data_IF_255165784120
#
_entry.id   IF_255165784120
#
_cell.length_a   1.000
_cell.length_b   1.000
_cell.length_c   1.000
_cell.angle_alpha   90.00
_cell.angle_beta   90.00
_cell.angle_gamma   90.00
#
_symmetry.space_group_name_H-M   'P 1'
#
loop_
_entity.id
_entity.type
_entity.pdbx_description
1 polymer ?
#
# COMPACT_ATOMS: atom_id res chain seq x y z
N UNK A 1 -0.11 -13.44 -7.70
CA UNK A 1 1.38 -13.91 -6.97
C UNK A 1 1.80 -12.84 -6.52
N UNK A 2 2.11 -12.90 -4.80
CA UNK A 2 3.34 -12.87 -4.27
C UNK A 2 4.18 -11.96 -5.10
N UNK A 3 4.89 -10.34 -5.00
CA UNK A 3 6.16 -10.46 -5.73
C UNK A 3 7.10 -10.48 -4.56
N UNK A 4 8.49 -10.79 -4.94
CA UNK A 4 9.60 -10.90 -4.26
C UNK A 4 10.35 -9.37 -4.12
N UNK A 5 10.92 -9.17 -2.79
CA UNK A 5 11.99 -7.96 -2.44
C UNK A 5 12.31 -7.66 -3.76
N UNK A 6 13.53 -8.16 -4.38
CA UNK A 6 14.09 -8.65 -5.47
C UNK A 6 13.25 -7.66 -6.61
N UNK A 7 11.98 -8.49 -7.56
CA UNK A 7 11.15 -8.03 -8.83
C UNK A 7 10.60 -6.75 -7.88
N UNK A 8 10.24 -5.93 -6.74
CA UNK A 8 9.71 -4.86 -6.04
C UNK A 8 10.79 -4.14 -6.32
N UNK A 9 11.85 -4.11 -6.21
CA UNK A 9 13.12 -3.43 -6.04
C UNK A 9 13.51 -3.00 -7.61
N UNK A 10 13.14 -4.24 -8.79
CA UNK A 10 13.48 -4.21 -10.25
C UNK A 10 12.30 -3.32 -11.27
N UNK A 11 11.10 -3.51 -10.32
CA UNK A 11 10.16 -2.74 -10.88
C UNK A 11 9.71 -1.38 -10.62
N UNK A 12 10.87 -0.91 -9.02
CA UNK A 12 10.81 0.49 -8.62
C UNK A 12 12.25 1.11 -9.87
N UNK A 13 13.03 0.67 -9.37
CA UNK A 13 13.91 1.01 -10.46
C UNK A 13 14.11 1.47 -12.14
N UNK A 14 12.80 0.46 -12.59
CA UNK A 14 12.39 0.70 -14.09
C UNK A 14 11.37 1.98 -14.27
N UNK A 15 10.70 1.97 -13.16
CA UNK A 15 9.44 2.84 -13.10
C UNK A 15 10.09 4.50 -12.95
N UNK A 16 11.02 4.49 -12.24
CA UNK A 16 11.93 5.91 -11.83
C UNK A 16 12.83 6.24 -13.02
N UNK A 17 13.13 5.11 -14.13
CA UNK A 17 13.47 5.61 -15.27
C UNK A 17 12.78 6.28 -16.53
N UNK A 18 11.55 5.31 -16.34
CA UNK A 18 10.55 5.88 -17.47
C UNK A 18 9.87 7.19 -17.02
N UNK A 19 9.77 7.50 -16.00
CA UNK A 19 9.24 9.14 -15.09
C UNK A 19 9.89 9.61 -15.49
N UNK A 20 11.27 9.59 -15.50
CA UNK A 20 12.93 10.74 -16.13
C UNK A 20 12.44 11.07 -17.34
N UNK A 21 12.49 9.84 -18.11
CA UNK A 21 12.52 9.56 -19.62
C UNK A 21 11.08 10.63 -20.38
N UNK A 22 9.95 10.05 -19.22
CA UNK A 22 8.84 10.61 -19.67
C UNK A 22 8.70 12.23 -19.21
N UNK A 23 9.35 12.91 -18.44
CA UNK A 23 9.69 14.09 -18.10
C UNK A 23 8.52 14.36 -17.09
N UNK A 24 8.01 13.80 -16.41
CA UNK A 24 6.99 14.02 -15.46
C UNK A 24 7.22 14.99 -14.57
N UNK A 25 6.22 15.90 -14.23
CA UNK A 25 6.91 16.76 -13.33
C UNK A 25 5.45 17.11 -12.22
N UNK A 26 4.26 16.56 -12.52
CA UNK A 26 2.90 16.55 -11.66
C UNK A 26 3.58 15.21 -10.30
N UNK A 27 3.17 15.35 -9.24
CA UNK A 27 3.13 14.56 -8.29
C UNK A 27 2.12 12.96 -8.71
N UNK A 28 3.00 11.91 -8.54
CA UNK A 28 3.06 10.45 -9.04
C UNK A 28 1.56 10.28 -7.65
N UNK A 29 0.96 9.37 -8.65
CA UNK A 29 0.33 8.52 -7.50
C UNK A 29 -0.33 7.34 -7.54
N UNK A 30 -1.17 6.81 -6.83
CA UNK A 30 -1.81 5.20 -6.96
C UNK A 30 -0.91 4.21 -7.47
N UNK A 31 -1.32 3.17 -8.43
CA UNK A 31 0.09 2.58 -8.77
C UNK A 31 1.36 2.76 -9.16
N UNK A 32 1.66 3.54 -10.05
CA UNK A 32 2.93 4.24 -9.95
C UNK A 32 3.61 4.89 -8.36
N UNK A 33 3.29 5.37 -7.49
CA UNK A 33 3.71 5.79 -6.62
C UNK A 33 3.81 4.59 -5.95
N UNK A 34 3.17 3.20 -5.52
CA UNK A 34 2.99 2.51 -4.66
C UNK A 34 4.56 1.66 -5.40
N UNK A 35 4.33 1.90 -6.61
CA UNK A 35 5.90 0.70 -7.16
C UNK A 35 6.91 1.43 -7.00
N UNK A 36 7.26 3.11 -6.81
CA UNK A 36 8.08 3.99 -6.01
C UNK A 36 8.61 3.70 -5.07
N UNK A 37 7.58 3.30 -4.20
CA UNK A 37 7.40 2.77 -2.82
C UNK A 37 8.03 1.26 -2.43
N UNK A 38 7.85 0.44 -4.06
CA UNK A 38 8.55 -0.78 -3.91
C UNK A 38 7.50 -2.00 -3.02
N UNK A 39 6.46 -1.22 -2.78
CA UNK A 39 5.07 -1.70 -1.82
C UNK A 39 4.55 -3.01 -2.74
N UNK A 40 4.04 -3.67 -2.47
CA UNK A 40 2.50 -4.41 -3.44
C UNK A 40 1.41 -4.14 -3.52
N UNK A 41 0.50 -4.12 -4.08
CA UNK A 41 -1.14 -3.72 -3.86
C UNK A 41 -2.06 -4.75 -4.89
N UNK A 42 -3.51 -4.69 -4.02
CA UNK A 42 -4.40 -5.73 -4.54
C UNK A 42 -5.39 -5.54 -5.50
N UNK A 43 -4.86 -4.62 -6.84
CA UNK A 43 -5.36 -4.91 -7.82
C UNK A 43 -4.56 -4.92 -9.12
N UNK A 44 -4.65 -5.09 -10.69
CA UNK A 44 -4.32 -5.17 -11.96
C UNK A 44 -3.38 -3.71 -12.11
N UNK A 45 -2.14 -4.08 -12.39
CA UNK A 45 -1.24 -2.96 -13.04
C UNK A 45 -1.44 -2.81 -14.23
N UNK A 46 -1.47 -1.36 -14.64
CA UNK A 46 -1.56 -0.87 -16.12
C UNK A 46 -0.15 -0.34 -16.13
N UNK A 47 0.49 -1.25 -17.31
CA UNK A 47 1.99 -1.19 -17.30
C UNK A 47 2.62 -0.40 -17.93
N UNK A 48 2.29 0.53 -19.01
CA UNK A 48 2.49 1.59 -19.40
C UNK A 48 1.63 2.80 -19.83
N UNK A 49 0.98 2.85 -17.60
CA UNK A 49 0.37 4.18 -17.47
C UNK A 49 1.03 4.38 -16.04
N UNK A 50 1.34 5.65 -16.16
CA UNK A 50 1.71 6.66 -15.28
C UNK A 50 0.11 7.41 -14.30
N UNK A 51 0.03 7.28 -12.92
CA UNK A 51 -0.65 7.90 -12.84
C UNK A 51 -0.16 9.40 -12.03
N UNK A 52 -0.89 10.03 -12.36
CA UNK A 52 -0.72 11.21 -12.07
C UNK A 52 -1.68 12.21 -11.00
N UNK A 53 -1.54 12.91 -10.04
CA UNK A 53 -1.98 13.70 -9.21
C UNK A 53 -2.25 15.41 -9.54
N UNK A 54 -3.53 16.10 -9.79
CA UNK A 54 -3.69 17.46 -9.91
C UNK A 54 -4.68 17.58 -8.94
N UNK A 55 -4.68 19.01 -8.94
CA UNK A 55 -5.51 19.78 -7.90
C UNK A 55 -6.82 20.18 -8.63
N UNK A 56 -6.78 20.55 -9.85
CA UNK A 56 -7.98 20.42 -10.53
C UNK A 56 -8.35 19.83 -11.86
N UNK A 57 -9.25 19.64 -12.50
CA UNK A 57 -9.95 18.68 -13.84
C UNK A 57 -9.16 19.74 -15.12
N UNK A 58 -8.95 21.07 -15.13
CA UNK A 58 -8.50 21.68 -15.71
C UNK A 58 -7.11 21.88 -16.25
N UNK A 59 -6.40 20.99 -14.83
CA UNK A 59 -4.98 20.82 -15.25
C UNK A 59 -4.84 19.30 -15.54
N UNK A 60 -5.81 18.60 -16.22
CA UNK A 60 -5.44 17.50 -16.64
C UNK A 60 -4.89 17.90 -18.11
N UNK A 61 -3.58 17.55 -18.59
CA UNK A 61 -3.08 17.27 -19.65
C UNK A 61 -3.13 16.19 -20.15
N UNK A 62 -3.84 15.75 -21.24
CA UNK A 62 -3.58 14.70 -21.80
C UNK A 62 -2.02 14.76 -22.28
N UNK A 63 -1.50 13.52 -21.93
CA UNK A 63 -0.39 13.02 -22.30
C UNK A 63 -0.62 11.54 -22.96
N UNK A 64 -0.21 10.55 -23.66
CA UNK A 64 -0.51 9.38 -24.03
C UNK A 64 0.26 8.68 -22.64
N UNK A 65 0.09 7.55 -22.14
CA UNK A 65 0.55 6.80 -21.11
C UNK A 65 0.36 7.47 -19.40
N UNK A 66 -0.26 8.91 -19.99
CA UNK A 66 -0.48 9.59 -18.37
C UNK A 66 -2.03 9.97 -18.10
N UNK A 67 -2.14 9.28 -16.84
CA UNK A 67 -3.63 9.01 -15.72
C UNK A 67 -3.86 10.13 -15.18
N UNK A 68 -4.36 11.32 -15.23
CA UNK A 68 -4.12 12.78 -14.47
C UNK A 68 -5.59 11.57 -12.96
N UNK A 69 -5.14 11.86 -12.26
CA UNK A 69 -6.68 12.09 -11.26
C UNK A 69 -6.59 13.47 -10.52
N UNK A 70 -7.80 13.37 -9.81
CA UNK A 70 -8.05 14.96 -9.29
C UNK A 70 -8.11 14.75 -7.75
N UNK A 71 -7.84 15.48 -7.03
CA UNK A 71 -8.02 15.75 -5.30
C UNK A 71 -7.66 17.11 -5.04
N UNK A 72 -9.03 17.75 -4.94
CA UNK A 72 -9.03 19.09 -4.27
C UNK A 72 -7.96 19.67 -3.42
N UNK A 73 -8.10 18.91 -2.44
CA UNK A 73 -7.40 19.17 -0.78
C UNK A 73 -6.04 18.36 -1.09
N UNK A 74 -5.45 18.43 -2.24
CA UNK A 74 -4.07 17.95 -2.44
C UNK A 74 -3.07 19.32 -1.85
N UNK A 75 -2.61 19.14 -0.46
CA UNK A 75 -1.55 19.97 -0.28
C UNK A 75 0.13 19.70 -0.24
N UNK A 76 0.73 20.99 -0.07
CA UNK A 76 2.17 20.74 -0.57
C UNK A 76 3.22 19.46 0.34
N UNK A 77 2.61 19.52 1.72
CA UNK A 77 2.94 18.21 2.84
C UNK A 77 2.63 16.87 2.28
N UNK A 78 1.60 16.73 1.55
CA UNK A 78 1.10 15.12 0.69
C UNK A 78 1.71 14.93 -0.40
N UNK A 79 2.98 15.84 -0.51
CA UNK A 79 4.14 15.88 -1.80
C UNK A 79 5.33 15.01 -1.44
N UNK A 80 6.50 14.29 -1.47
CA UNK A 80 7.74 13.78 -1.04
C UNK A 80 8.06 13.79 -2.45
N UNK A 81 9.16 14.19 -2.16
CA UNK A 81 10.26 14.02 -3.19
C UNK A 81 11.14 12.91 -3.33
N UNK A 82 11.44 11.69 -4.09
CA UNK A 82 11.91 11.22 -4.06
C UNK A 82 12.55 10.92 -5.62
N UNK A 83 14.44 10.60 -5.77
CA UNK A 83 14.88 10.41 -6.86
C UNK A 83 14.75 11.78 -7.79
N UNK A 84 14.56 13.12 -7.41
CA UNK A 84 13.80 13.82 -8.29
C UNK A 84 12.66 14.23 -8.79
N UNK A 85 11.84 12.87 -8.38
CA UNK A 85 10.15 12.68 -9.01
C UNK A 85 9.17 13.05 -7.72
N UNK A 86 8.35 14.16 -8.29
CA UNK A 86 7.26 14.43 -7.11
C UNK A 86 6.63 12.99 -6.99
N UNK A 87 6.44 12.65 -5.69
CA UNK A 87 5.30 11.61 -5.23
C UNK A 87 4.36 11.78 -4.05
N UNK A 88 3.17 10.95 -4.62
CA UNK A 88 2.26 11.50 -2.78
C UNK A 88 2.51 10.59 -1.89
N UNK A 89 2.76 11.05 -0.75
CA UNK A 89 3.46 10.89 0.59
C UNK A 89 2.32 8.98 0.42
N UNK A 90 3.36 7.91 0.85
CA UNK A 90 2.39 7.11 1.42
C UNK A 90 0.71 7.01 1.91
N UNK A 91 0.37 7.50 2.79
CA UNK A 91 -0.99 8.22 3.31
C UNK A 91 -2.06 8.71 2.29
N UNK A 92 -1.09 9.90 1.39
CA UNK A 92 -1.76 10.21 0.34
C UNK A 92 -2.48 9.32 -0.47
N UNK A 93 -1.30 8.26 -1.20
CA UNK A 93 -0.98 7.28 -2.21
C UNK A 93 -2.17 6.94 -1.48
N UNK A 94 -2.99 6.06 -0.37
CA UNK A 94 -3.90 4.98 0.53
C UNK A 94 -4.56 5.70 0.49
N UNK A 95 -4.70 7.34 1.20
CA UNK A 95 -6.51 7.82 1.08
C UNK A 95 -7.34 7.76 -1.03
N UNK A 96 -5.84 8.63 -1.40
CA UNK A 96 -6.88 8.43 -3.02
C UNK A 96 -6.87 7.00 -3.37
N UNK A 97 -6.26 6.41 -3.44
CA UNK A 97 -6.95 5.10 -3.80
C UNK A 97 -8.14 4.42 -3.51
N UNK A 98 -8.76 4.72 -2.20
CA UNK A 98 -9.43 4.56 -1.46
C UNK A 98 -11.00 4.75 -2.16
N UNK A 99 -11.10 5.36 -2.89
CA UNK A 99 -12.39 5.58 -3.85
C UNK A 99 -12.05 4.41 -5.12
N UNK A 100 -11.11 3.47 -5.45
CA UNK A 100 -11.42 2.41 -6.10
C UNK A 100 -11.33 1.57 -5.97
N UNK A 101 -10.96 1.16 -4.84
CA UNK A 101 -10.65 -0.31 -3.95
C UNK A 101 -12.08 -0.57 -3.14
N UNK A 102 -12.11 -1.35 -3.31
CA UNK A 102 -13.20 -2.06 -1.92
C UNK A 102 -12.06 -2.64 -0.45
N UNK A 103 -13.22 -2.86 0.23
CA UNK A 103 -12.84 -2.31 1.97
C UNK A 103 -11.65 -4.17 2.01
N UNK A 104 -11.98 -4.79 1.27
CA UNK A 104 -11.13 -5.80 1.38
C UNK A 104 -9.76 -5.73 0.79
N UNK A 105 -9.51 -4.68 -0.26
CA UNK A 105 -8.53 -4.14 -1.16
C UNK A 105 -7.53 -2.91 -0.15
N UNK A 106 -8.79 -2.67 0.60
CA UNK A 106 -8.44 -1.64 1.27
C UNK A 106 -7.20 -2.12 2.51
N UNK A 107 -7.88 -3.43 3.14
CA UNK A 107 -6.83 -3.76 4.45
C UNK A 107 -6.03 -4.32 3.62
N UNK A 108 -6.13 -4.96 2.49
CA UNK A 108 -4.62 -5.58 2.11
C UNK A 108 -3.49 -4.12 2.12
N UNK A 109 -4.11 -3.41 1.52
CA UNK A 109 -2.78 -2.77 0.86
C UNK A 109 -2.59 -1.48 2.23
N UNK A 110 -3.22 -1.75 3.27
CA UNK A 110 -2.78 -0.91 4.50
C UNK A 110 -2.03 -1.57 5.02
N UNK A 111 -2.02 -3.03 5.45
CA UNK A 111 -1.13 -4.11 5.95
C UNK A 111 -0.06 -4.19 5.21
N UNK A 112 0.03 -4.23 3.66
CA UNK A 112 1.44 -4.09 2.88
C UNK A 112 2.02 -3.05 3.41
N UNK A 113 1.73 -1.73 3.03
CA UNK A 113 2.41 -0.54 3.41
C UNK A 113 2.60 -0.53 4.83
N UNK A 114 1.80 -0.82 5.88
CA UNK A 114 3.09 -0.76 6.89
C UNK A 114 3.82 -1.90 7.26
N UNK A 115 3.68 -3.08 6.53
CA UNK A 115 4.84 -4.32 6.73
C UNK A 115 5.75 -3.30 6.08
N UNK A 116 5.52 -2.74 5.03
CA UNK A 116 6.82 -2.12 4.40
C UNK A 116 7.13 -1.01 5.47
N UNK A 117 7.23 -0.13 6.29
CA UNK A 117 7.30 0.68 6.72
C UNK A 117 7.34 1.77 6.17
N UNK A 118 6.11 1.85 5.59
CA UNK A 118 5.98 3.04 4.76
C UNK A 118 5.23 4.17 5.80
N UNK A 119 4.56 3.66 6.58
CA UNK A 119 4.00 4.36 7.75
C UNK A 119 3.65 3.34 9.08
N UNK A 120 3.01 3.98 10.18
CA UNK A 120 2.65 3.29 11.12
C UNK A 120 1.36 3.36 10.99
N UNK A 121 -0.11 2.12 11.57
CA UNK A 121 -1.29 2.32 11.58
C UNK A 121 -1.86 3.66 12.29
N UNK A 122 -0.51 3.88 13.67
CA UNK A 122 -1.51 5.20 14.32
C UNK A 122 -1.31 6.83 13.52
N UNK A 123 -0.29 6.64 12.68
CA UNK A 123 -0.38 7.61 11.98
C UNK A 123 -1.14 7.81 10.79
N UNK A 124 -1.44 6.57 9.93
CA UNK A 124 -2.38 6.54 8.98
C UNK A 124 -3.86 6.35 9.57
N UNK A 125 -4.03 6.30 10.63
CA UNK A 125 -5.03 6.47 10.96
C UNK A 125 -5.93 8.18 11.41
N UNK A 126 -5.29 8.57 12.29
CA UNK A 126 -4.89 9.74 12.35
C UNK A 126 -5.11 10.48 10.68
N UNK A 127 -4.20 10.51 10.05
CA UNK A 127 -4.10 11.05 8.90
C UNK A 127 -5.31 10.98 8.07
N UNK A 128 -6.16 9.71 8.03
CA UNK A 128 -7.31 9.45 7.57
C UNK A 128 -8.62 10.45 8.59
N UNK A 129 -8.53 10.51 9.34
CA UNK A 129 -9.46 11.04 10.69
C UNK A 129 -9.87 12.63 9.64
N UNK A 130 -8.55 13.01 9.69
CA UNK A 130 -8.58 14.98 9.07
C UNK A 130 -8.56 14.93 8.19
N UNK A 131 -8.22 14.42 7.12
CA UNK A 131 -8.38 14.27 5.96
C UNK A 131 -9.85 14.08 5.35
N UNK A 132 -10.15 15.15 4.17
CA UNK A 132 -11.39 14.74 3.29
C UNK A 132 -11.04 14.01 1.77
N UNK A 133 -11.61 13.29 1.58
CA UNK A 133 -11.30 11.89 0.36
C UNK A 133 -12.43 11.66 0.27
N UNK A 134 -12.34 10.63 -1.20
CA UNK A 134 -13.31 9.99 -1.63
C UNK A 134 -12.89 8.31 -1.13
N UNK A 135 -14.04 7.89 -0.74
CA UNK A 135 -13.99 6.44 -0.34
C UNK A 135 -13.71 6.90 1.41
N UNK A 136 -13.43 7.42 2.28
CA UNK A 136 -13.74 7.94 3.79
C UNK A 136 -13.88 6.99 4.57
N UNK A 137 -15.41 6.91 4.21
CA UNK A 137 -16.44 5.62 4.98
C UNK A 137 -16.11 4.68 4.91
N UNK A 138 -15.05 3.93 3.86
CA UNK A 138 -14.37 2.51 3.16
C UNK A 138 -13.75 2.43 3.64
N UNK A 139 -12.27 3.56 3.92
CA UNK A 139 -11.33 3.56 4.69
C UNK A 139 -11.52 3.51 6.33
N UNK A 140 -12.42 4.26 7.11
CA UNK A 140 -12.74 3.92 8.10
C UNK A 140 -13.27 2.69 8.96
N UNK A 141 -14.04 2.07 7.84
CA UNK A 141 -14.20 0.86 7.60
C UNK A 141 -13.11 -0.56 7.69
N UNK A 142 -12.12 -0.02 6.83
CA UNK A 142 -11.14 -0.84 6.55
C UNK A 142 -10.02 -1.33 7.86
N UNK A 143 -9.78 0.23 8.69
CA UNK A 143 -9.02 0.32 9.76
C UNK A 143 -9.83 -0.23 11.03
N UNK A 144 -11.00 -0.79 10.78
CA UNK A 144 -11.66 -1.70 11.75
C UNK A 144 -11.17 -3.29 11.63
N UNK A 145 -10.75 -3.66 10.46
CA UNK A 145 -10.94 -4.53 10.41
C UNK A 145 -9.20 -5.25 9.98
N UNK A 146 -8.52 -3.68 10.27
CA UNK A 146 -6.37 -4.20 10.21
C UNK A 146 -6.00 -4.70 11.44
N UNK A 147 -4.96 -5.84 11.11
CA UNK A 147 -4.33 -6.55 11.48
C UNK A 147 -3.07 -6.50 11.19
N UNK A 148 -2.38 -6.19 12.47
CA UNK A 148 -0.99 -6.16 12.45
C UNK A 148 -0.25 -7.88 11.91
N UNK A 149 0.54 -8.03 11.46
CA UNK A 149 1.17 -9.19 11.61
C UNK A 149 1.73 -10.19 10.49
N UNK A 150 0.65 -9.69 9.47
CA UNK A 150 0.25 -10.59 8.20
C UNK A 150 1.76 -10.50 7.53
N UNK A 151 2.06 -11.70 6.81
CA UNK A 151 3.27 -11.78 6.04
C UNK A 151 3.28 -11.56 4.28
N UNK A 152 1.77 -11.50 4.09
CA UNK A 152 1.68 -11.34 2.98
C UNK A 152 0.22 -10.95 2.44
N UNK A 153 0.29 -10.46 1.39
CA UNK A 153 -0.69 -9.43 0.66
C UNK A 153 -2.36 -11.07 0.89
N UNK A 154 -1.67 -12.06 0.48
CA UNK A 154 -2.45 -13.09 0.34
C UNK A 154 -3.03 -13.81 1.56
N UNK A 155 -2.10 -13.86 2.61
CA UNK A 155 -2.77 -14.29 3.88
C UNK A 155 -3.48 -13.14 4.31
N UNK A 156 -3.50 -12.06 3.92
CA UNK A 156 -4.73 -10.62 4.85
C UNK A 156 -5.56 -11.15 3.66
N UNK A 157 -5.78 -11.82 3.10
CA UNK A 157 -6.76 -11.89 1.43
C UNK A 157 -7.37 -12.88 2.44
N UNK A 158 -7.11 -14.23 2.81
CA UNK A 158 -7.55 -15.42 3.23
C UNK A 158 -7.97 -15.36 4.28
N UNK A 159 -7.47 -14.29 5.49
CA UNK A 159 -7.69 -13.70 6.66
C UNK A 159 -8.98 -13.54 6.64
N UNK A 160 -9.28 -12.11 5.88
CA UNK A 160 -10.59 -11.16 5.38
C UNK A 160 -11.79 -12.05 5.13
N UNK A 161 -11.34 -13.24 4.18
CA UNK A 161 -12.42 -14.43 3.76
C UNK A 161 -12.81 -15.02 4.59
N UNK A 162 -12.29 -15.86 5.36
CA UNK A 162 -12.56 -16.30 6.66
C UNK A 162 -13.23 -15.89 7.41
N UNK A 163 -12.93 -14.38 7.71
CA UNK A 163 -13.76 -13.81 8.74
C UNK A 163 -14.99 -13.12 8.45
N UNK A 164 -14.93 -12.51 6.88
CA UNK A 164 -16.49 -12.75 6.07
C UNK A 164 -17.75 -14.05 6.14
N UNK A 165 -16.74 -15.43 6.39
CA UNK A 165 -17.42 -16.66 6.29
C UNK A 165 -17.99 -16.84 7.86
N UNK A 166 -17.92 -15.73 8.82
CA UNK A 166 -17.71 -16.00 10.35
C UNK A 166 -17.33 -16.66 11.06
N UNK A 167 -15.80 -17.25 10.71
CA UNK A 167 -14.62 -17.51 11.32
C UNK A 167 -13.89 -16.66 11.83
N UNK A 168 -14.30 -16.55 13.58
CA UNK A 168 -13.89 -15.65 14.26
C UNK A 168 -11.91 -14.97 14.15
N UNK A 169 -11.72 -13.97 14.58
CA UNK A 169 -10.31 -13.40 14.00
C UNK A 169 -9.19 -14.03 14.67
N UNK A 170 -8.88 -14.75 13.54
CA UNK A 170 -7.46 -14.97 13.40
C UNK A 170 -6.24 -14.80 14.07
N UNK A 171 -5.57 -15.79 14.90
CA UNK A 171 -4.19 -15.13 15.41
C UNK A 171 -3.50 -15.74 14.33
N UNK A 172 -2.99 -14.61 13.96
CA UNK A 172 -1.47 -14.56 13.02
C UNK A 172 0.07 -14.47 14.12
N UNK A 173 0.63 -15.25 13.27
CA UNK A 173 2.36 -15.84 13.33
C UNK A 173 2.12 -16.54 15.11
N UNK A 174 0.83 -17.31 15.31
CA UNK A 174 0.81 -18.34 16.19
C UNK A 174 1.41 -19.17 16.17
N UNK A 175 2.45 -19.48 17.33
CA UNK A 175 3.43 -20.15 17.58
C UNK A 175 2.72 -21.62 17.91
N UNK A 176 2.93 -22.87 17.24
CA UNK A 176 1.87 -24.30 17.96
C UNK A 176 3.35 -24.97 18.81
N UNK A 177 2.56 -24.76 20.22
CA UNK A 177 3.71 -25.35 20.81
C UNK A 177 3.86 -26.69 20.36
N UNK A 178 4.68 -27.40 21.41
CA UNK A 178 5.28 -28.59 21.19
C UNK A 178 5.19 -29.17 19.03
N UNK A 179 5.53 -28.46 18.66
CA UNK A 179 5.66 -28.99 17.14
C UNK A 179 7.82 -29.52 16.89
N UNK A 180 7.60 -30.19 16.35
CA UNK A 180 9.62 -30.71 16.06
C UNK A 180 9.34 -30.80 14.22
N UNK A 181 10.36 -30.12 14.16
CA UNK A 181 10.83 -30.27 12.58
C UNK A 181 11.12 -31.49 12.33
N UNK A 182 11.01 -32.10 11.03
CA UNK A 182 11.57 -33.25 10.76
C UNK A 182 13.34 -33.71 11.09
N UNK A 183 13.86 -32.58 11.07
CA UNK A 183 14.99 -32.57 11.21
C UNK A 183 15.33 -32.22 12.90
N UNK A 184 14.43 -32.63 13.68
CA UNK A 184 15.10 -32.59 15.04
C UNK A 184 14.57 -30.73 15.95
N UNK A 185 14.78 -29.64 15.06
CA UNK A 185 14.54 -28.35 15.29
C UNK A 185 13.77 -27.98 15.98
N UNK A 186 13.32 -27.84 17.40
CA UNK A 186 11.93 -27.33 17.76
C UNK A 186 11.61 -25.96 16.87
N UNK A 187 10.24 -26.13 17.04
CA UNK A 187 9.78 -24.84 16.30
C UNK A 187 9.48 -23.86 16.74
N UNK A 188 10.33 -23.40 17.91
CA UNK A 188 10.54 -22.41 19.11
C UNK A 188 11.93 -21.69 18.50
N UNK A 189 12.55 -21.14 17.43
CA UNK A 189 13.58 -19.80 17.60
C UNK A 189 12.92 -19.14 18.16
N UNK A 190 13.38 -19.12 19.19
CA UNK A 190 13.98 -17.71 20.77
C UNK A 190 14.46 -16.72 20.05
N UNK A 191 13.87 -15.85 19.49
CA UNK A 191 14.17 -14.60 19.20
C UNK A 191 14.30 -13.90 20.94
N UNK A 192 15.27 -13.88 22.02
CA UNK A 192 15.78 -13.25 22.65
C UNK A 192 15.62 -12.45 22.26
N UNK A 193 14.53 -10.99 22.86
CA UNK A 193 14.65 -9.42 23.31
C UNK A 193 15.95 -9.53 24.24
N UNK A 194 17.02 -9.03 23.97
CA UNK A 194 18.45 -7.91 24.55
C UNK A 194 17.53 -6.88 24.55
N UNK A 195 17.71 -6.47 25.42
CA UNK A 195 17.46 -5.59 26.50
C UNK A 195 18.20 -4.20 26.40
#
# INVERSE_FOLDING_TARGET
MTRTQAQLNDVRARTIRQCKEAHITNPLCGATALKLYGSEFPFTDEPDTFHVMVRDASHRRRAPHVKAHTWKQLEPADILYTEGLQVLSPEATAVTLAGQLDIMQQVMLLEAMVRNQLFTFPMFADYAHKRTFHGKKRTLAALKLYQAGSASMTETALRLELNRRGIPRLSLNYVVPNVWYPNGAPSHSTLRSLR
#
